data_IF_807492122964
#
_entry.id   IF_807492122964
#
_cell.length_a   1.000
_cell.length_b   1.000
_cell.length_c   1.000
_cell.angle_alpha   90.00
_cell.angle_beta   90.00
_cell.angle_gamma   90.00
#
_symmetry.space_group_name_H-M   'P 1'
#
loop_
_entity.id
_entity.type
_entity.pdbx_description
1 polymer ?
#
# COMPACT_ATOMS: atom_id res chain seq x y z
N UNK A 1 24.88 -10.99 12.33
CA UNK A 1 24.63 -10.14 11.19
C UNK A 1 23.17 -9.71 11.20
N UNK A 2 22.52 -9.23 10.69
CA UNK A 2 21.43 -8.63 11.03
C UNK A 2 20.72 -8.51 9.49
N UNK A 3 20.11 -9.45 8.63
CA UNK A 3 19.11 -9.51 7.16
C UNK A 3 17.85 -8.65 7.58
N UNK A 4 17.08 -9.42 8.40
CA UNK A 4 15.56 -9.09 8.94
C UNK A 4 15.67 -8.29 9.95
N UNK A 5 14.74 -7.03 10.29
CA UNK A 5 14.39 -6.20 11.25
C UNK A 5 12.79 -6.69 11.45
N UNK A 6 12.11 -6.20 12.75
CA UNK A 6 11.04 -5.87 12.56
C UNK A 6 10.53 -5.62 13.96
N UNK A 7 10.22 -4.05 13.99
CA UNK A 7 9.75 -3.77 14.92
C UNK A 7 8.03 -4.08 15.00
N UNK A 8 7.69 -4.35 15.94
CA UNK A 8 5.93 -4.52 16.14
C UNK A 8 5.99 -4.44 17.98
N UNK A 9 4.85 -3.65 17.50
CA UNK A 9 4.24 -3.09 19.32
C UNK A 9 2.43 -3.45 18.56
N UNK A 10 1.91 -3.70 19.81
CA UNK A 10 0.13 -4.13 20.27
C UNK A 10 0.46 -2.55 20.88
N UNK A 11 0.83 -1.90 21.36
CA UNK A 11 0.50 -0.73 22.25
C UNK A 11 0.29 0.60 20.84
N UNK A 12 -0.71 1.27 21.07
CA UNK A 12 -0.99 1.92 19.81
C UNK A 12 -0.29 3.67 20.15
N UNK A 13 0.11 3.38 21.30
CA UNK A 13 1.17 4.79 21.70
C UNK A 13 2.23 4.47 21.39
N UNK A 14 2.35 3.62 21.26
CA UNK A 14 4.58 3.31 20.82
C UNK A 14 4.37 3.38 19.22
N UNK A 15 5.85 4.27 19.20
CA UNK A 15 6.08 4.38 17.70
C UNK A 15 7.55 4.43 17.45
N UNK A 16 7.90 3.33 16.89
CA UNK A 16 9.42 3.56 16.47
C UNK A 16 9.68 4.85 15.61
N UNK A 17 10.63 5.66 16.00
CA UNK A 17 10.94 7.18 15.66
C UNK A 17 11.78 6.99 14.41
N UNK A 18 11.40 7.68 13.53
CA UNK A 18 12.78 7.49 12.54
C UNK A 18 13.83 7.89 12.52
N UNK A 19 14.72 8.26 13.34
CA UNK A 19 15.94 8.72 13.76
C UNK A 19 16.40 7.21 14.53
N UNK A 20 15.89 6.36 15.11
CA UNK A 20 16.39 4.99 15.22
C UNK A 20 16.31 4.46 14.11
N UNK A 21 14.89 4.21 13.21
CA UNK A 21 15.18 3.38 11.80
C UNK A 21 16.41 3.90 10.77
N UNK A 22 16.73 5.35 11.00
CA UNK A 22 17.97 5.64 10.30
C UNK A 22 19.20 5.37 10.77
N UNK A 23 19.13 5.20 12.20
CA UNK A 23 20.39 4.34 12.54
C UNK A 23 20.59 3.28 12.13
N UNK A 24 19.29 2.15 12.79
CA UNK A 24 19.15 1.05 12.10
C UNK A 24 19.67 0.68 10.49
N UNK A 25 19.45 1.52 9.42
CA UNK A 25 19.46 1.45 8.50
C UNK A 25 20.91 1.79 7.69
N UNK A 26 22.06 2.89 8.82
CA UNK A 26 23.41 2.68 8.51
C UNK A 26 24.01 1.42 9.02
N UNK A 27 23.63 1.44 9.87
CA UNK A 27 24.39 0.29 10.59
C UNK A 27 24.13 -0.99 10.41
N UNK A 28 23.56 -1.61 9.68
CA UNK A 28 22.77 -2.89 9.12
C UNK A 28 22.85 -3.02 7.60
N UNK A 29 24.26 -3.07 7.53
CA UNK A 29 24.86 -3.32 6.47
C UNK A 29 24.33 -4.74 4.98
N UNK A 30 23.55 -5.94 5.92
CA UNK A 30 23.39 -7.19 5.31
C UNK A 30 21.57 -6.69 5.40
N UNK A 31 20.93 -5.83 5.75
CA UNK A 31 19.22 -5.60 5.98
C UNK A 31 18.58 -5.50 4.93
N UNK A 32 17.77 -6.58 4.26
CA UNK A 32 16.88 -6.73 3.11
C UNK A 32 15.50 -6.74 3.41
N UNK A 33 15.07 -7.17 4.90
CA UNK A 33 13.85 -7.10 5.13
C UNK A 33 13.62 -6.26 6.48
N UNK A 34 12.98 -5.54 5.98
CA UNK A 34 12.55 -4.52 7.13
C UNK A 34 10.96 -4.15 7.44
N UNK A 35 10.54 -4.77 8.18
CA UNK A 35 8.98 -4.32 8.57
C UNK A 35 8.49 -3.50 10.42
N UNK A 36 7.68 -2.22 9.92
CA UNK A 36 7.31 -1.96 10.79
C UNK A 36 6.30 -1.26 11.04
N UNK A 37 5.52 -1.77 12.32
CA UNK A 37 4.29 -1.37 12.43
C UNK A 37 3.73 -0.22 12.59
N UNK A 38 4.54 0.89 13.35
CA UNK A 38 4.17 1.97 13.63
C UNK A 38 5.39 2.23 13.83
N UNK A 39 5.62 3.60 12.36
CA UNK A 39 6.36 4.55 12.26
C UNK A 39 6.25 6.07 12.34
N UNK A 40 7.09 6.70 13.10
CA UNK A 40 6.53 8.54 13.46
C UNK A 40 7.99 9.28 12.94
N UNK A 41 7.64 9.68 11.73
CA UNK A 41 8.59 10.56 11.03
C UNK A 41 8.24 11.67 12.21
N UNK A 42 9.79 12.52 11.73
CA UNK A 42 10.10 13.64 12.55
C UNK A 42 9.05 14.92 12.28
N UNK A 43 8.61 15.62 12.83
CA UNK A 43 7.43 16.74 12.84
C UNK A 43 8.62 17.75 11.65
N UNK A 44 7.56 18.88 10.68
CA UNK A 44 8.58 19.24 10.10
C UNK A 44 9.38 20.65 10.85
N UNK A 45 9.01 20.70 11.89
CA UNK A 45 9.94 21.92 12.53
C UNK A 45 10.78 21.05 13.62
N UNK A 46 11.15 20.24 13.65
CA UNK A 46 12.53 19.22 14.61
C UNK A 46 13.41 19.57 14.00
N UNK A 47 14.76 19.96 14.73
CA UNK A 47 16.02 20.00 14.43
C UNK A 47 16.52 18.13 14.26
N UNK A 48 15.56 17.81 14.49
CA UNK A 48 16.05 15.89 14.43
C UNK A 48 15.90 15.56 12.93
N UNK A 49 15.11 16.68 11.98
CA UNK A 49 14.69 16.08 10.86
C UNK A 49 15.65 16.73 10.05
N UNK A 50 16.62 17.63 10.77
CA UNK A 50 17.83 18.57 9.58
C UNK A 50 19.34 17.20 9.94
N UNK A 51 19.31 16.89 11.06
CA UNK A 51 20.89 15.75 11.46
C UNK A 51 19.98 14.37 10.27
N UNK A 52 19.46 14.39 10.76
CA UNK A 52 19.28 12.86 9.22
C UNK A 52 19.72 13.25 7.63
N UNK A 53 19.90 14.20 7.58
CA UNK A 53 20.23 14.86 5.98
C UNK A 53 21.76 15.20 6.29
N UNK A 54 22.35 15.08 7.18
CA UNK A 54 23.47 15.38 7.54
C UNK A 54 24.90 14.05 7.54
N UNK A 55 24.37 13.02 8.34
CA UNK A 55 24.67 11.79 9.12
C UNK A 55 25.06 10.60 7.77
N UNK A 56 25.01 10.88 6.49
CA UNK A 56 25.13 10.28 5.43
C UNK A 56 23.99 8.91 5.45
N UNK A 57 23.82 8.43 4.04
CA UNK A 57 23.25 7.30 3.29
C UNK A 57 22.68 5.69 4.09
N UNK A 58 21.77 5.24 4.32
CA UNK A 58 21.81 3.92 4.16
C UNK A 58 22.81 3.24 3.90
N UNK A 59 23.41 1.93 4.48
CA UNK A 59 24.51 1.25 4.29
C UNK A 59 23.77 -0.33 3.47
N UNK A 60 21.99 -0.54 3.93
CA UNK A 60 21.61 -1.61 2.95
C UNK A 60 21.04 -1.34 1.85
N UNK A 61 20.80 -2.56 1.24
CA UNK A 61 20.24 -2.56 -0.01
C UNK A 61 18.44 -3.69 0.27
N UNK A 62 17.69 -2.72 0.35
CA UNK A 62 16.10 -3.58 0.69
C UNK A 62 15.96 -4.46 -0.31
N UNK A 63 15.28 -5.47 -0.30
CA UNK A 63 14.44 -6.20 -0.82
C UNK A 63 12.88 -6.35 -0.33
N UNK A 64 12.52 -5.72 0.58
CA UNK A 64 11.46 -5.81 1.37
C UNK A 64 10.88 -4.72 2.26
N UNK A 65 10.09 -4.00 1.71
CA UNK A 65 9.69 -2.90 3.23
C UNK A 65 8.54 -3.13 3.45
N UNK A 66 8.24 -3.21 4.31
CA UNK A 66 6.36 -2.97 4.79
C UNK A 66 6.50 -2.16 6.16
N UNK A 67 5.78 -0.99 6.10
CA UNK A 67 5.12 0.32 6.98
C UNK A 67 3.58 -0.13 7.13
N UNK A 68 3.05 -0.66 8.03
CA UNK A 68 1.82 -0.59 8.70
C UNK A 68 0.92 0.42 9.13
N UNK A 69 1.73 1.51 9.56
CA UNK A 69 1.22 2.96 10.18
C UNK A 69 2.64 3.99 9.83
N UNK A 70 1.77 4.82 9.73
CA UNK A 70 2.33 5.98 9.29
C UNK A 70 2.23 7.09 9.28
N UNK A 71 2.85 7.91 10.35
CA UNK A 71 2.42 9.29 11.15
C UNK A 71 3.84 10.23 10.63
N UNK A 72 3.21 11.69 10.24
CA UNK A 72 4.52 12.75 9.74
C UNK A 72 5.85 12.59 9.28
N UNK A 73 5.42 11.66 7.82
CA UNK A 73 7.01 11.42 6.56
C UNK A 73 6.88 12.06 5.70
N UNK A 74 7.87 13.20 5.25
CA UNK A 74 8.12 13.72 4.33
C UNK A 74 8.51 13.07 3.33
N UNK A 75 9.15 13.98 2.14
CA UNK A 75 9.88 13.68 1.17
C UNK A 75 11.50 13.08 1.38
N UNK A 76 12.13 13.82 2.01
CA UNK A 76 13.16 13.43 2.61
C UNK A 76 13.59 12.39 3.28
N UNK A 77 12.46 11.59 4.13
CA UNK A 77 12.66 11.14 4.95
C UNK A 77 12.58 9.49 4.10
N UNK A 78 11.43 9.55 3.49
CA UNK A 78 11.39 8.32 2.49
C UNK A 78 12.42 8.49 1.85
N UNK A 79 12.65 9.55 0.87
CA UNK A 79 14.19 9.62 0.14
C UNK A 79 15.10 8.59 0.89
N UNK A 80 15.00 8.90 1.94
CA UNK A 80 16.22 7.82 2.94
C UNK A 80 16.07 6.63 3.22
N UNK A 81 15.17 6.50 3.43
CA UNK A 81 14.62 4.72 3.75
C UNK A 81 14.91 4.21 2.74
N UNK A 82 14.53 4.24 1.28
CA UNK A 82 14.94 4.11 0.05
C UNK A 82 16.34 3.92 -0.58
N UNK A 83 17.00 4.78 -0.23
CA UNK A 83 17.89 4.83 -0.62
C UNK A 83 18.94 3.97 -1.06
N UNK A 84 20.14 3.40 -2.02
CA UNK A 84 20.22 2.51 -2.61
C UNK A 84 19.52 1.10 -2.94
N UNK A 85 17.75 1.63 -2.66
CA UNK A 85 16.94 -0.18 -2.50
C UNK A 85 16.35 0.21 -3.98
N UNK A 86 16.50 1.08 -4.99
CA UNK A 86 15.67 1.48 -5.80
C UNK A 86 15.95 0.33 -6.91
N UNK A 87 16.94 -0.25 -6.66
CA UNK A 87 17.42 -1.89 -8.14
C UNK A 87 17.24 -3.09 -7.27
N UNK A 88 16.41 -2.95 -6.07
CA UNK A 88 16.74 -4.24 -5.24
C UNK A 88 15.46 -4.36 -4.42
N UNK A 89 14.31 -3.29 -4.50
CA UNK A 89 12.85 -3.22 -3.98
C UNK A 89 12.24 -3.85 -4.96
N UNK A 90 11.49 -4.98 -4.01
CA UNK A 90 10.88 -6.17 -4.86
C UNK A 90 9.17 -6.15 -3.94
N UNK A 91 9.19 -5.26 -2.59
CA UNK A 91 7.82 -5.41 -1.65
C UNK A 91 7.94 -4.03 -1.12
N UNK A 92 6.89 -3.49 -1.10
CA UNK A 92 6.38 -2.56 -0.70
C UNK A 92 5.13 -2.37 0.01
N UNK A 93 5.21 -2.25 0.85
CA UNK A 93 3.95 -1.86 2.01
C UNK A 93 3.59 -0.63 2.56
N UNK A 94 2.79 0.09 2.06
CA UNK A 94 2.90 1.55 2.85
C UNK A 94 1.13 1.64 3.24
N UNK A 95 0.86 1.90 4.36
CA UNK A 95 -0.17 2.17 5.30
C UNK A 95 -0.10 3.57 6.63
N UNK A 96 -1.07 4.17 5.54
CA UNK A 96 -1.18 5.39 6.47
C UNK A 96 -1.74 5.17 7.81
N UNK A 97 -1.61 6.17 9.00
CA UNK A 97 -2.75 6.04 9.87
C UNK A 97 -4.35 6.83 9.60
N UNK A 98 -5.23 5.84 9.92
CA UNK A 98 -6.53 6.13 9.60
C UNK A 98 -6.47 6.98 10.52
N UNK A 99 -7.86 8.09 9.58
CA UNK A 99 -8.11 9.50 10.47
C UNK A 99 -8.98 9.30 11.47
N UNK A 100 -9.82 8.63 11.96
CA UNK A 100 -10.63 8.32 13.26
C UNK A 100 -9.61 7.96 14.34
N UNK A 101 -8.38 7.56 14.27
CA UNK A 101 -7.74 7.21 15.55
C UNK A 101 -7.32 8.78 16.12
N UNK A 102 -7.55 9.74 15.38
CA UNK A 102 -6.71 11.38 15.32
C UNK A 102 -8.20 12.56 16.22
N UNK A 103 -8.31 12.32 17.67
CA UNK A 103 -9.25 13.22 18.06
C UNK A 103 -8.42 14.65 18.02
N UNK A 104 -8.62 15.32 16.84
CA UNK A 104 -7.71 16.48 16.93
C UNK A 104 -8.79 17.64 15.80
N UNK A 105 -8.28 19.05 16.29
CA UNK A 105 -9.11 20.33 15.94
C UNK A 105 -8.64 20.45 14.22
N UNK A 106 -7.46 20.20 14.01
CA UNK A 106 -7.30 20.16 12.41
C UNK A 106 -6.68 19.04 11.95
N UNK A 107 -6.96 18.04 11.65
CA UNK A 107 -6.58 16.72 10.95
C UNK A 107 -5.71 16.75 9.96
N UNK A 108 -5.39 17.99 9.05
CA UNK A 108 -5.03 18.29 8.13
C UNK A 108 -3.09 18.25 8.72
N UNK A 109 -2.85 19.63 9.51
CA UNK A 109 -1.90 19.70 10.22
C UNK A 109 -0.92 18.51 10.42
N UNK A 110 -1.68 17.51 11.19
CA UNK A 110 -1.03 16.56 12.19
C UNK A 110 -0.96 15.30 11.92
N UNK A 111 -1.15 15.56 10.09
CA UNK A 111 -0.92 13.82 9.82
C UNK A 111 0.05 13.49 9.50
N UNK A 112 0.97 14.57 8.68
CA UNK A 112 2.04 15.02 8.53
C UNK A 112 2.43 13.69 7.05
N UNK A 113 2.05 13.55 6.44
CA UNK A 113 2.18 12.61 5.52
C UNK A 113 0.86 13.05 4.24
N UNK A 114 1.39 14.72 3.75
CA UNK A 114 1.07 15.45 3.36
C UNK A 114 0.74 15.75 2.10
N UNK A 115 1.42 14.75 1.42
CA UNK A 115 1.79 15.02 -0.45
C UNK A 115 2.28 13.36 -1.01
N UNK A 116 0.78 13.25 -2.26
CA UNK A 116 0.96 12.24 -2.56
C UNK A 116 2.31 12.34 -3.81
N UNK A 117 2.54 13.63 -4.21
CA UNK A 117 3.64 13.76 -4.63
C UNK A 117 5.28 13.14 -3.84
N UNK A 118 5.12 13.54 -2.26
CA UNK A 118 6.13 12.82 -1.60
C UNK A 118 6.59 11.52 -2.05
N UNK A 119 5.74 10.85 -1.93
CA UNK A 119 5.90 9.02 -2.29
C UNK A 119 6.00 9.02 -3.64
N UNK A 120 5.85 9.31 -4.87
CA UNK A 120 5.54 9.91 -5.82
C UNK A 120 7.62 9.74 -6.30
N UNK A 121 8.14 10.88 -5.73
CA UNK A 121 9.43 11.35 -5.42
C UNK A 121 10.59 10.32 -4.95
N UNK A 122 10.03 9.35 -4.23
CA UNK A 122 10.80 8.38 -2.99
C UNK A 122 10.73 7.54 -4.22
N UNK A 123 9.80 6.83 -4.59
CA UNK A 123 9.61 5.40 -4.95
C UNK A 123 9.40 5.76 -6.71
N UNK A 124 9.59 6.70 -7.16
CA UNK A 124 9.66 6.67 -8.79
C UNK A 124 10.70 6.00 -9.46
N UNK A 125 12.14 5.59 -8.75
CA UNK A 125 12.73 5.36 -9.10
C UNK A 125 12.85 3.63 -9.01
N UNK A 126 12.13 2.88 -7.87
CA UNK A 126 12.07 1.89 -7.71
C UNK A 126 10.93 0.71 -8.21
N UNK A 127 12.10 0.48 -9.71
CA UNK A 127 11.32 0.06 -10.87
C UNK A 127 11.24 -2.01 -10.71
N UNK A 128 11.62 -2.04 -9.81
CA UNK A 128 12.05 -4.12 -9.12
C UNK A 128 10.55 -4.52 -8.47
N UNK A 129 9.95 -3.80 -8.35
CA UNK A 129 8.61 -3.28 -7.37
C UNK A 129 7.66 -4.27 -8.31
N UNK A 130 7.37 -5.46 -7.24
CA UNK A 130 6.50 -6.90 -7.60
C UNK A 130 5.20 -6.89 -6.92
N UNK A 131 5.27 -6.21 -5.75
CA UNK A 131 4.35 -6.47 -4.59
C UNK A 131 4.30 -5.17 -4.05
N UNK A 132 2.76 -4.02 -4.55
CA UNK A 132 2.59 -3.11 -3.99
C UNK A 132 1.37 -3.72 -2.49
N UNK A 133 1.50 -3.15 -1.59
CA UNK A 133 0.34 -2.72 -0.91
C UNK A 133 0.13 -1.01 -0.35
N UNK A 134 -0.86 -0.46 -0.89
CA UNK A 134 -0.95 1.21 -0.65
C UNK A 134 -2.44 1.22 0.44
N UNK A 135 -2.65 1.63 1.58
CA UNK A 135 -3.99 1.54 2.37
C UNK A 135 -4.50 2.99 3.15
N UNK A 136 -4.94 3.35 3.26
CA UNK A 136 -5.48 4.59 4.31
C UNK A 136 -5.33 5.86 4.25
N UNK A 137 -5.37 6.44 2.74
CA UNK A 137 -4.94 7.80 2.18
C UNK A 137 -5.79 8.59 3.15
N UNK A 138 -5.35 10.03 3.47
CA UNK A 138 -6.38 11.14 4.49
C UNK A 138 -7.62 11.22 3.34
N UNK A 139 -7.67 11.48 2.19
CA UNK A 139 -8.46 12.26 1.68
C UNK A 139 -9.54 10.93 0.68
N UNK A 140 -9.02 9.82 0.65
CA UNK A 140 -10.09 8.57 0.21
C UNK A 140 -11.50 9.12 0.93
N UNK A 141 -12.22 9.19 2.14
CA UNK A 141 -13.14 9.11 2.85
C UNK A 141 -13.82 10.41 2.93
N UNK A 142 -13.47 11.51 2.20
CA UNK A 142 -13.98 12.77 2.23
C UNK A 142 -14.24 13.46 0.95
N UNK A 143 -15.46 13.20 0.08
CA UNK A 143 -16.18 14.08 -1.06
C UNK A 143 -15.80 13.84 -2.28
N UNK A 144 -16.59 14.16 -3.32
CA UNK A 144 -15.86 13.33 -4.57
C UNK A 144 -14.71 13.58 -5.64
N UNK A 145 -13.97 14.45 -4.86
CA UNK A 145 -12.85 15.38 -6.10
C UNK A 145 -11.54 14.08 -6.54
N UNK A 146 -11.12 13.85 -6.09
CA UNK A 146 -9.84 13.07 -6.07
C UNK A 146 -9.59 12.02 -5.41
N UNK A 147 -9.18 10.76 -5.46
CA UNK A 147 -8.59 9.40 -5.05
C UNK A 147 -6.85 9.86 -4.88
N UNK A 148 -6.58 9.76 -3.71
CA UNK A 148 -4.93 10.37 -3.95
C UNK A 148 -4.65 9.05 -4.46
N UNK A 149 -4.91 7.67 -3.59
CA UNK A 149 -4.32 6.10 -3.99
C UNK A 149 -4.64 6.12 -5.92
N UNK A 150 -5.81 6.36 -6.73
CA UNK A 150 -5.61 6.39 -7.72
C UNK A 150 -4.46 7.72 -8.48
N UNK A 151 -4.69 8.95 -7.56
CA UNK A 151 -3.21 9.29 -8.42
C UNK A 151 -1.86 8.67 -8.60
N UNK A 152 -1.54 8.30 -7.00
CA UNK A 152 -0.58 7.30 -6.94
C UNK A 152 -0.46 6.32 -7.80
N UNK A 153 -1.23 5.56 -7.61
CA UNK A 153 -1.46 4.31 -9.09
C UNK A 153 -1.08 4.61 -9.73
N UNK A 154 -1.98 5.37 -11.00
CA UNK A 154 -1.49 6.29 -12.15
C UNK A 154 0.25 6.60 -12.24
N UNK A 155 0.10 7.29 -11.51
CA UNK A 155 1.84 8.09 -11.77
C UNK A 155 2.67 7.02 -11.00
N UNK A 156 2.76 6.21 -10.64
CA UNK A 156 3.68 5.16 -9.79
C UNK A 156 3.20 4.22 -11.23
N UNK A 157 2.65 3.54 -11.67
CA UNK A 157 2.11 2.89 -12.82
C UNK A 157 2.65 2.97 -13.38
N UNK A 158 3.64 3.48 -14.35
CA UNK A 158 4.23 4.11 -15.24
C UNK A 158 5.85 3.42 -14.99
N UNK A 159 5.88 3.43 -13.60
CA UNK A 159 7.29 3.35 -13.28
C UNK A 159 7.40 1.62 -12.56
N UNK A 160 6.04 1.22 -12.34
CA UNK A 160 6.23 -0.60 -12.08
C UNK A 160 6.00 -1.39 -12.99
N UNK A 161 6.93 -1.62 -14.35
CA UNK A 161 7.26 -2.12 -15.20
C UNK A 161 6.93 -3.98 -15.13
N UNK A 162 7.31 -4.19 -13.08
CA UNK A 162 6.93 -5.68 -13.06
C UNK A 162 6.06 -6.14 -11.74
N UNK A 163 5.12 -4.74 -11.35
CA UNK A 163 3.80 -5.38 -10.78
C UNK A 163 3.21 -6.31 -10.99
N UNK A 164 3.23 -7.25 -10.04
CA UNK A 164 2.30 -8.45 -10.11
C UNK A 164 0.89 -8.05 -9.48
N UNK A 165 1.31 -8.09 -8.11
CA UNK A 165 0.41 -8.10 -6.88
C UNK A 165 -0.43 -6.42 -6.48
N UNK A 166 -1.21 -6.17 -6.03
CA UNK A 166 -1.67 -4.80 -5.83
C UNK A 166 -2.88 -4.99 -4.99
N UNK A 167 -2.48 -4.31 -3.57
CA UNK A 167 -3.35 -4.97 -2.43
C UNK A 167 -3.92 -2.88 -2.42
N UNK A 168 -4.49 -2.71 -2.28
CA UNK A 168 -5.37 -1.18 -2.13
C UNK A 168 -6.36 -1.24 -1.25
N UNK A 169 -6.18 -0.41 -0.14
CA UNK A 169 -8.00 -0.05 0.56
C UNK A 169 -8.38 1.55 0.20
N UNK A 170 -9.64 2.13 -0.18
CA UNK A 170 -9.78 2.58 -1.08
C UNK A 170 -10.24 3.20 -2.57
N UNK A 171 -11.28 4.03 -2.88
CA UNK A 171 -11.23 4.10 -4.26
C UNK A 171 -10.37 3.90 -5.32
N UNK A 172 -10.45 2.75 -5.96
CA UNK A 172 -9.60 3.06 -7.37
C UNK A 172 -10.80 3.76 -8.08
N UNK A 173 -11.03 4.79 -8.87
CA UNK A 173 -10.99 5.19 -10.25
C UNK A 173 -10.13 4.52 -11.38
N UNK A 174 -10.86 3.37 -11.21
CA UNK A 174 -10.41 2.45 -12.50
C UNK A 174 -9.82 3.00 -13.62
N UNK A 175 -9.87 4.40 -14.07
CA UNK A 175 -9.02 4.81 -14.81
C UNK A 175 -7.91 5.49 -14.29
N UNK A 176 -7.00 5.18 -13.38
CA UNK A 176 -6.09 5.25 -13.22
C UNK A 176 -5.22 3.68 -13.26
N UNK A 177 -5.71 2.83 -13.53
CA UNK A 177 -5.06 1.35 -13.67
C UNK A 177 -5.13 1.56 -15.03
N UNK A 178 -6.40 2.50 -15.92
CA UNK A 178 -6.40 2.34 -17.30
C UNK A 178 -6.08 4.15 -18.29
N UNK A 179 -5.08 4.29 -19.01
CA UNK A 179 -4.86 5.13 -19.85
C UNK A 179 -5.66 4.98 -20.81
N UNK A 180 -7.24 5.30 -21.48
CA UNK A 180 -7.54 4.71 -22.75
C UNK A 180 -6.39 5.37 -23.77
N UNK A 181 -5.47 6.36 -23.91
CA UNK A 181 -4.84 6.70 -24.75
C UNK A 181 -3.29 5.95 -24.75
N UNK A 182 -2.78 5.16 -23.46
CA UNK A 182 -1.59 4.74 -23.39
C UNK A 182 -1.80 3.09 -24.40
N UNK A 183 -1.05 3.20 -25.04
CA UNK A 183 -0.76 1.81 -26.26
C UNK A 183 0.04 1.17 -25.49
N UNK A 184 0.53 1.34 -24.39
CA UNK A 184 1.56 -0.05 -23.33
C UNK A 184 0.78 0.12 -22.47
N UNK A 185 0.14 -1.16 -21.71
CA UNK A 185 0.09 -1.12 -20.53
C UNK A 185 1.19 -1.65 -19.55
N UNK A 186 1.60 -0.80 -18.65
CA UNK A 186 2.93 -1.26 -17.98
C UNK A 186 3.50 -2.34 -17.98
N UNK A 187 2.38 -3.25 -16.94
CA UNK A 187 2.19 -4.16 -16.21
C UNK A 187 1.51 -5.03 -16.39
N UNK A 188 0.99 -6.19 -15.63
CA UNK A 188 -0.17 -7.38 -15.98
C UNK A 188 0.12 -7.94 -14.55
N UNK A 189 -0.97 -7.65 -13.81
CA UNK A 189 -1.41 -7.64 -12.50
C UNK A 189 -1.61 -9.53 -12.61
N UNK A 190 -0.99 -10.43 -11.93
CA UNK A 190 -1.55 -11.52 -11.26
C UNK A 190 -2.43 -11.78 -10.02
N UNK A 191 -2.41 -10.84 -9.46
CA UNK A 191 -3.37 -10.56 -8.14
C UNK A 191 -3.86 -9.40 -7.56
N UNK A 192 -4.81 -9.07 -7.78
CA UNK A 192 -5.79 -7.69 -6.70
C UNK A 192 -6.06 -7.85 -5.75
N UNK A 193 -6.43 -7.16 -4.89
CA UNK A 193 -6.95 -6.90 -3.57
C UNK A 193 -7.84 -5.90 -3.48
N UNK A 194 -8.60 -5.97 -3.07
CA UNK A 194 -9.52 -4.55 -2.80
C UNK A 194 -10.31 -4.78 -1.45
N UNK A 195 -9.42 -3.92 -0.73
CA UNK A 195 -10.46 -3.36 0.76
C UNK A 195 -11.16 -2.63 0.57
N UNK A 196 -12.02 -2.14 1.47
CA UNK A 196 -13.37 -1.45 1.99
C UNK A 196 -13.31 -0.19 1.82
N UNK A 197 -14.48 0.59 0.50
CA UNK A 197 -14.04 2.00 1.53
C UNK A 197 -15.66 2.89 0.26
N UNK A 198 -15.70 3.91 0.97
CA UNK A 198 -17.14 3.92 0.76
C UNK A 198 -17.83 4.53 -0.87
N UNK A 199 -16.91 4.72 -1.72
CA UNK A 199 -17.13 5.23 -3.17
C UNK A 199 -16.30 3.71 -3.82
N UNK A 200 -16.07 2.73 -3.86
CA UNK A 200 -15.86 1.33 -4.45
C UNK A 200 -16.88 1.11 -5.44
N UNK A 201 -16.19 1.33 -6.56
CA UNK A 201 -17.59 1.23 -7.82
C UNK A 201 -17.58 -0.57 -8.12
N UNK A 202 -17.91 -1.46 -8.09
CA UNK A 202 -18.17 -2.88 -8.37
C UNK A 202 -17.96 -2.79 -10.45
N UNK A 203 -19.16 -2.06 -10.63
CA UNK A 203 -19.45 -1.60 -12.44
C UNK A 203 -17.94 -1.76 -12.96
N UNK A 204 -17.24 -0.30 -12.16
CA UNK A 204 -15.95 -0.13 -13.23
C UNK A 204 -14.80 -1.22 -13.18
N UNK A 205 -14.99 -2.15 -12.27
CA UNK A 205 -14.20 -3.10 -12.59
C UNK A 205 -14.49 -4.54 -12.92
N UNK A 206 -15.87 -4.64 -13.21
CA UNK A 206 -16.62 -5.60 -14.07
C UNK A 206 -16.21 -4.91 -15.58
N UNK A 207 -16.19 -3.35 -15.88
CA UNK A 207 -16.03 -2.71 -17.48
C UNK A 207 -14.38 -3.59 -17.42
N UNK A 208 -13.44 -2.94 -16.54
CA UNK A 208 -12.31 -3.61 -17.20
C UNK A 208 -11.77 -4.51 -17.05
N UNK A 209 -12.68 -5.71 -16.41
CA UNK A 209 -12.31 -7.64 -16.52
C UNK A 209 -12.96 -7.89 -17.63
N UNK A 210 -13.76 -7.05 -18.69
CA UNK A 210 -14.44 -7.78 -19.78
C UNK A 210 -13.69 -7.03 -20.70
N UNK A 211 -12.63 -5.96 -20.76
CA UNK A 211 -12.32 -6.23 -22.17
C UNK A 211 -10.96 -7.42 -22.49
N UNK A 212 -11.40 -7.22 -23.70
CA UNK A 212 -10.30 -8.13 -24.35
C UNK A 212 -9.42 -7.39 -24.74
N UNK A 213 -8.47 -8.35 -25.50
CA UNK A 213 -6.91 -8.65 -24.56
C UNK A 213 -5.84 -7.88 -24.21
N UNK A 214 -6.22 -6.81 -23.77
CA UNK A 214 -5.29 -5.62 -23.43
C UNK A 214 -5.57 -4.78 -22.23
N UNK A 215 -4.77 -4.61 -21.26
CA UNK A 215 -4.68 -3.37 -19.64
C UNK A 215 -4.44 -4.75 -18.81
N UNK A 216 -4.21 -3.93 -17.63
CA UNK A 216 -3.11 -4.55 -16.46
C UNK A 216 -4.17 -5.75 -15.85
N UNK A 217 -5.58 -6.17 -16.37
CA UNK A 217 -6.33 -7.63 -15.43
C UNK A 217 -6.50 -8.79 -16.49
N UNK A 218 -5.57 -8.36 -17.59
CA UNK A 218 -5.47 -9.45 -18.77
C UNK A 218 -4.85 -10.89 -18.39
N UNK A 219 -4.06 -10.59 -16.97
CA UNK A 219 -3.32 -12.19 -16.22
C UNK A 219 -3.86 -12.31 -15.33
N UNK A 220 -4.78 -11.46 -15.05
CA UNK A 220 -5.62 -11.77 -13.51
C UNK A 220 -5.98 -13.25 -13.12
N UNK A 221 -5.32 -13.73 -12.43
CA UNK A 221 -5.53 -15.08 -11.26
C UNK A 221 -6.18 -15.08 -10.20
N UNK A 222 -6.27 -14.01 -9.14
CA UNK A 222 -6.66 -14.42 -7.94
C UNK A 222 -7.49 -12.59 -7.95
N UNK A 223 -8.80 -12.83 -7.25
CA UNK A 223 -9.53 -11.29 -7.47
C UNK A 223 -9.99 -11.47 -5.38
N UNK A 224 -9.58 -10.51 -4.79
CA UNK A 224 -9.59 -10.37 -3.25
C UNK A 224 -10.73 -9.54 -3.04
N UNK A 225 -11.77 -9.27 -2.83
CA UNK A 225 -12.86 -8.47 -2.63
C UNK A 225 -13.58 -8.42 -0.92
N UNK A 226 -13.68 -7.29 -0.27
CA UNK A 226 -14.24 -7.39 1.18
C UNK A 226 -15.87 -7.72 1.03
N UNK A 227 -16.51 -8.13 2.04
CA UNK A 227 -17.55 -8.55 2.37
C UNK A 227 -18.53 -7.20 1.94
N UNK A 228 -18.21 -6.23 2.46
CA UNK A 228 -18.98 -5.03 2.73
C UNK A 228 -19.44 -4.59 1.01
N UNK A 229 -18.70 -4.77 0.02
CA UNK A 229 -18.51 -4.52 -1.14
C UNK A 229 -20.10 -5.14 -1.67
N UNK A 230 -20.03 -6.19 -1.13
CA UNK A 230 -21.39 -6.81 -1.56
C UNK A 230 -23.00 -6.23 -0.89
N UNK A 231 -22.60 -5.68 -0.07
CA UNK A 231 -23.96 -5.52 1.50
C UNK A 231 -24.55 -4.46 0.23
N UNK A 232 -24.29 -3.91 -0.90
CA UNK A 232 -24.90 -2.75 -1.55
C UNK A 232 -25.38 -2.97 -3.29
N UNK A 233 -24.38 -4.55 -3.33
CA UNK A 233 -24.59 -4.99 -4.73
C UNK A 233 -26.32 -5.86 -4.83
N UNK A 234 -26.56 -5.53 -5.89
CA UNK A 234 -28.11 -5.94 -6.40
C UNK A 234 -27.58 -7.41 -6.85
N UNK A 235 -28.12 -8.83 -6.82
CA UNK A 235 -27.97 -9.96 -6.89
C UNK A 235 -27.59 -10.29 -8.41
N UNK A 236 -28.47 -9.65 -9.44
CA UNK A 236 -28.14 -9.55 -10.84
C UNK A 236 -26.59 -9.29 -10.96
N UNK A 237 -26.44 -7.88 -10.54
CA UNK A 237 -24.89 -7.44 -11.08
C UNK A 237 -24.04 -7.93 -10.57
N UNK A 238 -23.95 -8.70 -9.08
CA UNK A 238 -23.05 -10.05 -8.42
C UNK A 238 -22.86 -10.87 -9.61
N UNK A 239 -24.16 -11.84 -9.65
CA UNK A 239 -24.25 -12.63 -10.73
C UNK A 239 -23.48 -12.64 -12.11
N UNK A 240 -23.79 -11.26 -12.51
CA UNK A 240 -23.21 -11.16 -13.60
C UNK A 240 -21.75 -10.83 -13.69
N UNK A 241 -20.87 -10.36 -12.52
CA UNK A 241 -19.70 -10.16 -11.72
C UNK A 241 -18.96 -11.80 -12.44
N UNK A 242 -19.59 -12.43 -11.24
CA UNK A 242 -19.03 -13.89 -11.28
C UNK A 242 -19.03 -14.63 -12.42
N UNK A 243 -20.37 -14.49 -13.66
CA UNK A 243 -20.22 -14.73 -15.33
C UNK A 243 -18.46 -14.26 -15.32
N UNK A 244 -18.37 -13.22 -15.50
CA UNK A 244 -17.14 -11.98 -16.16
C UNK A 244 -15.89 -13.29 -15.32
N UNK A 245 -15.56 -13.13 -14.18
CA UNK A 245 -14.72 -13.76 -13.82
C UNK A 245 -13.99 -15.32 -14.10
N UNK A 246 -15.80 -16.31 -13.98
CA UNK A 246 -15.39 -17.41 -14.70
C UNK A 246 -14.97 -17.96 -16.27
N UNK A 247 -15.54 -16.51 -16.65
CA UNK A 247 -15.09 -16.57 -18.16
C UNK A 247 -13.34 -16.75 -18.53
N UNK A 248 -13.12 -15.70 -17.19
CA UNK A 248 -11.66 -15.44 -17.22
C UNK A 248 -10.65 -16.43 -16.13
N UNK A 249 -11.50 -17.66 -15.77
CA UNK A 249 -10.64 -18.31 -15.03
C UNK A 249 -9.65 -17.35 -14.03
N UNK A 250 -10.64 -16.54 -13.50
CA UNK A 250 -10.30 -15.64 -12.39
C UNK A 250 -10.53 -16.52 -10.56
N UNK A 251 -10.20 -16.41 -9.78
CA UNK A 251 -10.43 -17.27 -8.91
C UNK A 251 -10.89 -15.69 -7.65
N UNK A 252 -12.37 -15.96 -7.55
CA UNK A 252 -12.69 -14.72 -6.56
C UNK A 252 -12.55 -15.29 -4.96
N UNK A 253 -12.05 -14.78 -4.19
CA UNK A 253 -11.88 -15.07 -2.64
C UNK A 253 -12.37 -13.66 -2.35
N UNK A 254 -14.06 -13.99 -1.85
CA UNK A 254 -14.55 -12.87 -0.64
C UNK A 254 -13.82 -12.86 0.94
N UNK A 255 -13.76 -11.75 1.01
CA UNK A 255 -12.72 -11.28 2.66
C UNK A 255 -13.87 -10.56 3.74
N UNK A 256 -13.75 -10.82 4.76
CA UNK A 256 -14.21 -9.84 6.14
C UNK A 256 -12.99 -9.75 6.33
N UNK A 257 -12.30 -8.50 6.93
CA UNK A 257 -11.79 -8.15 7.99
C UNK A 257 -12.32 -7.84 9.08
N UNK A 258 -11.78 -8.88 9.85
CA UNK A 258 -12.06 -8.92 11.40
C UNK A 258 -12.43 -7.67 12.04
N UNK A 259 -13.38 -7.31 12.66
CA UNK A 259 -13.48 -5.46 12.81
C UNK A 259 -12.45 -5.24 13.77
N UNK A 260 -11.94 -3.84 13.81
CA UNK A 260 -11.20 -3.15 13.99
C UNK A 260 -11.25 -3.32 15.84
N UNK A 261 -11.03 -4.59 16.14
CA UNK A 261 -11.12 -4.82 17.69
C UNK A 261 -9.61 -5.18 18.65
N UNK A 262 -9.58 -4.52 19.19
CA UNK A 262 -8.24 -4.79 20.14
C UNK A 262 -8.66 -6.09 20.85
N UNK A 263 -7.97 -7.01 20.75
CA UNK A 263 -7.39 -8.12 21.79
C UNK A 263 -8.74 -9.07 21.91
N UNK A 264 -8.99 -10.19 21.40
CA UNK A 264 -8.68 -11.23 21.72
C UNK A 264 -7.97 -12.36 21.35
N UNK A 265 -7.32 -12.98 21.93
CA UNK A 265 -6.24 -14.16 21.66
C UNK A 265 -7.44 -15.33 22.09
N UNK A 266 -8.17 -15.66 20.33
CA UNK A 266 -8.13 -17.56 20.15
C UNK A 266 -6.94 -18.06 19.51
N UNK A 267 -6.63 -18.82 20.00
CA UNK A 267 -5.80 -20.02 19.38
C UNK A 267 -6.23 -20.23 17.98
N UNK A 268 -5.63 -20.23 17.35
CA UNK A 268 -6.11 -20.56 15.73
C UNK A 268 -4.92 -20.15 14.67
N UNK A 269 -4.30 -21.04 15.10
CA UNK A 269 -2.78 -21.12 13.53
C UNK A 269 -2.22 -20.23 13.27
N UNK A 270 -1.09 -20.01 13.89
CA UNK A 270 0.37 -19.57 13.28
C UNK A 270 0.11 -19.65 11.76
N UNK A 271 0.01 -20.57 11.35
CA UNK A 271 0.01 -21.26 9.95
C UNK A 271 -0.38 -20.36 8.93
N UNK A 272 -2.08 -19.86 9.13
CA UNK A 272 -2.34 -18.88 8.78
C UNK A 272 -1.94 -17.30 8.45
N UNK A 273 -1.46 -16.92 9.58
CA UNK A 273 -0.69 -15.76 8.92
C UNK A 273 0.66 -15.51 8.45
N UNK A 274 1.48 -16.61 8.48
CA UNK A 274 2.52 -16.88 7.32
C UNK A 274 2.31 -16.71 5.90
N UNK A 275 1.25 -17.97 5.43
CA UNK A 275 0.58 -17.90 4.67
C UNK A 275 0.31 -16.41 3.48
N UNK A 276 0.28 -15.93 4.52
CA UNK A 276 -0.22 -13.88 3.63
C UNK A 276 1.04 -12.89 3.84
N UNK A 277 2.18 -13.58 4.16
CA UNK A 277 3.43 -13.05 4.03
C UNK A 277 4.38 -13.65 2.91
N UNK A 278 4.12 -15.15 2.43
CA UNK A 278 4.69 -15.59 1.37
C UNK A 278 3.86 -15.57 0.29
N UNK A 279 3.27 -14.50 -0.21
CA UNK A 279 2.86 -14.90 -1.80
C UNK A 279 3.34 -13.58 -2.22
#
# INVERSE_FOLDING_TARGET
>A
MLTTFTFRTNAASEWLKFEDLAQLLRHSRQLKHLTIFQLAGAAASDEASQRVNTEGEPACQLESLHIRRVRWIGYKHLSFIVAKSHHTLKQLTWVFERPATLSVSNPWLERGVFDVNNILHAFRQCSQIQTLRVADLVWDGSRPAISPLGSILYRLASCFSNLRHLETCGNIPTPELYDRHQESCPFYLRSLFIDQHENFRLADLMYQLRRKPEGPLKKLKILRIHTDILAEVMDEKWNYFQRILASKKVKLEVHREDPPGNCELESADLTGHLARLAV
#
